data_IF_643041923296
#
_entry.id   IF_643041923296
#
_cell.length_a   1.000
_cell.length_b   1.000
_cell.length_c   1.000
_cell.angle_alpha   90.00
_cell.angle_beta   90.00
_cell.angle_gamma   90.00
#
_symmetry.space_group_name_H-M   'P 1'
#
loop_
_entity.id
_entity.type
_entity.pdbx_description
1 polymer ?
#
# COMPACT_ATOMS: atom_id res chain seq x y z
N UNK A 1 -17.75 118.26 29.28
CA UNK A 1 -15.95 118.45 29.49
C UNK A 1 -15.81 116.90 30.38
N UNK A 2 -14.69 116.07 30.37
CA UNK A 2 -14.04 115.42 29.30
C UNK A 2 -14.83 113.74 29.85
N UNK A 3 -14.91 113.04 28.36
CA UNK A 3 -14.64 112.32 28.01
C UNK A 3 -13.94 110.89 28.21
N UNK A 4 -13.92 110.06 27.48
CA UNK A 4 -13.52 108.72 27.55
C UNK A 4 -14.14 107.61 27.87
N UNK A 5 -14.88 106.72 27.52
CA UNK A 5 -14.36 106.17 25.87
C UNK A 5 -14.75 104.78 25.74
N UNK A 6 -14.59 104.12 24.81
CA UNK A 6 -14.95 102.60 23.83
C UNK A 6 -14.52 101.63 24.78
N UNK A 7 -15.27 100.04 24.42
CA UNK A 7 -15.85 99.99 23.84
C UNK A 7 -16.04 98.48 23.77
N UNK A 8 -17.09 97.69 23.76
CA UNK A 8 -17.74 96.90 22.76
C UNK A 8 -16.30 95.70 22.52
N UNK A 9 -16.95 94.72 22.81
CA UNK A 9 -16.76 93.13 22.86
C UNK A 9 -15.56 93.04 21.54
N UNK A 10 -15.18 92.08 21.42
CA UNK A 10 -15.36 90.54 20.90
C UNK A 10 -14.50 89.28 21.39
N UNK A 11 -15.08 88.46 21.37
CA UNK A 11 -14.30 86.94 21.40
C UNK A 11 -13.64 86.78 20.16
N UNK A 12 -12.21 86.56 20.34
CA UNK A 12 -11.40 86.49 19.55
C UNK A 12 -10.19 84.97 19.79
N UNK A 13 -10.60 84.63 20.77
CA UNK A 13 -9.57 83.63 20.93
C UNK A 13 -10.06 82.19 20.60
N UNK A 14 -10.10 81.77 19.22
CA UNK A 14 -10.63 80.62 18.35
C UNK A 14 -9.98 80.53 17.41
N UNK A 15 -8.98 80.20 17.24
CA UNK A 15 -8.47 79.81 16.02
C UNK A 15 -7.08 79.64 16.20
N UNK A 16 -6.28 79.03 16.72
CA UNK A 16 -5.16 78.01 16.90
C UNK A 16 -4.73 77.50 16.07
N UNK A 17 -4.28 76.62 14.37
CA UNK A 17 -4.07 75.71 13.77
C UNK A 17 -4.53 76.28 12.52
N UNK A 18 -4.23 77.41 11.78
CA UNK A 18 -4.46 77.38 9.99
C UNK A 18 -3.17 77.01 9.53
N UNK A 19 -3.31 75.83 9.12
CA UNK A 19 -1.98 75.01 8.56
C UNK A 19 -1.66 76.14 7.01
N UNK A 20 -0.46 76.85 7.11
CA UNK A 20 -0.71 78.21 6.20
C UNK A 20 -0.34 77.02 4.57
N UNK A 21 -0.36 78.46 3.31
CA UNK A 21 -0.26 77.64 2.55
C UNK A 21 1.54 77.16 2.06
N UNK A 22 2.10 77.31 2.53
CA UNK A 22 3.67 76.70 2.78
C UNK A 22 3.35 75.72 3.20
N UNK A 23 2.96 75.20 4.80
CA UNK A 23 3.42 73.79 4.98
C UNK A 23 2.21 73.03 4.42
N UNK A 24 1.32 73.56 3.50
CA UNK A 24 0.38 72.53 2.68
C UNK A 24 1.62 72.21 1.36
N UNK A 25 2.04 73.07 1.21
CA UNK A 25 2.82 72.84 -0.14
C UNK A 25 3.58 71.76 0.31
N UNK A 26 4.66 72.11 0.99
CA UNK A 26 5.99 70.64 1.73
C UNK A 26 5.09 69.56 1.87
N UNK A 27 4.32 69.23 2.45
CA UNK A 27 3.02 68.22 2.55
C UNK A 27 2.96 67.18 1.37
N UNK A 28 2.02 68.25 0.57
CA UNK A 28 2.03 67.97 -0.72
C UNK A 28 3.13 66.79 -1.78
N UNK A 29 3.99 67.86 -1.49
CA UNK A 29 5.66 67.51 -2.50
C UNK A 29 6.04 66.43 -1.21
N UNK A 30 6.17 66.34 -0.39
CA UNK A 30 6.37 64.82 0.46
C UNK A 30 5.89 63.70 0.25
N UNK A 31 4.17 63.74 0.13
CA UNK A 31 3.11 62.79 -0.49
C UNK A 31 3.93 62.54 -1.48
N UNK A 32 4.08 63.24 -3.03
CA UNK A 32 4.15 63.15 -4.26
C UNK A 32 5.41 62.27 -4.09
N UNK A 33 6.55 62.21 -3.38
CA UNK A 33 7.71 61.76 -3.46
C UNK A 33 7.11 59.99 -2.89
N UNK A 34 6.68 60.29 -1.53
CA UNK A 34 6.26 58.90 -1.12
C UNK A 34 5.87 58.02 -1.74
N UNK A 35 4.32 58.44 -2.54
CA UNK A 35 3.77 58.07 -3.67
C UNK A 35 4.37 57.07 -4.87
N UNK A 36 5.38 58.15 -5.27
CA UNK A 36 6.40 57.24 -6.47
C UNK A 36 7.32 56.16 -6.31
N UNK A 37 7.87 56.50 -4.79
CA UNK A 37 8.32 55.14 -4.23
C UNK A 37 7.75 54.28 -3.94
N UNK A 38 6.43 53.81 -3.50
CA UNK A 38 5.21 53.55 -3.42
C UNK A 38 5.04 52.44 -4.62
N UNK A 39 4.94 53.05 -5.60
CA UNK A 39 4.52 52.62 -6.91
C UNK A 39 5.70 52.14 -7.95
N UNK A 40 7.15 52.55 -7.63
CA UNK A 40 7.97 51.40 -7.85
C UNK A 40 8.28 50.34 -6.87
N UNK A 41 7.97 50.14 -4.87
CA UNK A 41 8.08 48.94 -4.31
C UNK A 41 6.78 48.21 -5.04
N UNK A 42 6.09 48.65 -5.41
CA UNK A 42 4.39 48.13 -5.93
C UNK A 42 5.08 47.18 -7.09
N UNK A 43 5.27 47.96 -7.94
CA UNK A 43 6.19 47.17 -9.28
C UNK A 43 7.08 46.52 -8.83
N UNK A 44 7.50 46.37 -7.96
CA UNK A 44 9.17 45.45 -7.55
C UNK A 44 8.52 44.11 -7.00
N UNK A 45 7.32 44.35 -6.05
CA UNK A 45 6.50 43.42 -5.86
C UNK A 45 5.79 42.61 -6.57
N UNK A 46 5.70 42.82 -7.56
CA UNK A 46 4.38 41.98 -8.92
C UNK A 46 5.10 41.52 -9.54
N UNK A 47 6.80 41.90 -9.72
CA UNK A 47 7.63 41.26 -10.61
C UNK A 47 8.18 40.10 -9.89
N UNK A 48 8.15 39.91 -8.39
CA UNK A 48 9.06 39.16 -7.76
C UNK A 48 7.50 37.96 -7.43
N UNK A 49 6.52 38.16 -7.45
CA UNK A 49 5.49 37.41 -6.88
C UNK A 49 5.50 36.57 -8.20
N UNK A 50 5.27 37.58 -9.48
CA UNK A 50 5.35 36.62 -10.70
C UNK A 50 6.62 35.52 -11.04
N UNK A 51 7.71 36.08 -10.53
CA UNK A 51 9.02 35.12 -10.59
C UNK A 51 8.82 33.77 -9.57
N UNK A 52 8.03 33.63 -8.38
CA UNK A 52 7.59 32.78 -7.63
C UNK A 52 6.58 32.10 -8.13
N UNK A 53 5.67 32.53 -8.72
CA UNK A 53 4.55 32.20 -9.17
C UNK A 53 5.07 30.80 -10.90
N UNK A 54 6.06 31.15 -11.16
CA UNK A 54 6.55 30.49 -12.38
C UNK A 54 7.51 29.46 -11.67
N UNK A 55 8.39 29.80 -10.40
CA UNK A 55 9.22 28.69 -10.39
C UNK A 55 8.39 27.85 -9.23
N UNK A 56 6.93 27.60 -8.44
CA UNK A 56 5.73 27.30 -7.80
C UNK A 56 5.68 26.29 -8.99
N UNK A 57 5.22 26.91 -9.94
CA UNK A 57 4.67 25.88 -11.54
C UNK A 57 5.96 25.11 -11.43
N UNK A 58 7.24 25.71 -12.35
CA UNK A 58 7.78 24.65 -12.01
C UNK A 58 8.45 23.51 -11.76
N UNK A 59 7.92 23.78 -10.00
CA UNK A 59 8.86 22.96 -9.29
C UNK A 59 7.20 21.97 -9.13
N UNK A 60 6.01 22.27 -8.96
CA UNK A 60 4.79 21.45 -9.52
C UNK A 60 5.07 20.72 -10.16
N UNK A 61 5.36 20.98 -11.48
CA UNK A 61 5.14 20.18 -12.36
C UNK A 61 7.08 18.78 -12.56
N UNK A 62 7.79 19.49 -12.24
CA UNK A 62 8.73 18.42 -11.97
C UNK A 62 8.58 17.52 -10.85
N UNK A 63 7.63 17.87 -9.25
CA UNK A 63 7.36 17.03 -8.65
C UNK A 63 6.27 16.11 -8.87
N UNK A 64 5.40 16.44 -9.93
CA UNK A 64 4.85 15.18 -10.63
C UNK A 64 5.30 14.13 -11.49
N UNK A 65 6.56 14.90 -11.89
CA UNK A 65 6.86 14.03 -12.80
C UNK A 65 7.61 12.73 -12.02
N UNK A 66 8.44 13.24 -11.33
CA UNK A 66 9.30 12.57 -10.12
C UNK A 66 8.43 11.47 -9.16
N UNK A 67 7.45 12.20 -8.85
CA UNK A 67 6.05 11.37 -8.36
C UNK A 67 5.90 9.88 -9.24
N UNK A 68 5.03 10.50 -10.68
CA UNK A 68 5.13 9.39 -11.61
C UNK A 68 6.02 8.15 -11.75
N UNK A 69 7.43 8.67 -11.76
CA UNK A 69 8.86 7.81 -12.29
C UNK A 69 8.58 6.59 -11.34
N UNK A 70 8.64 7.80 -10.07
CA UNK A 70 8.86 6.76 -8.45
C UNK A 70 7.67 5.52 -8.34
N UNK A 71 6.60 5.91 -9.09
CA UNK A 71 5.53 5.23 -8.80
C UNK A 71 5.56 4.00 -9.81
N UNK A 72 6.41 3.99 -10.98
CA UNK A 72 6.98 3.19 -12.14
C UNK A 72 8.22 2.26 -11.33
N UNK A 73 8.45 2.80 -11.14
CA UNK A 73 9.92 2.37 -10.22
C UNK A 73 9.49 1.12 -9.15
N UNK A 74 8.57 1.90 -8.17
CA UNK A 74 8.20 0.60 -7.46
C UNK A 74 6.96 -0.53 -7.70
N UNK A 75 6.38 -0.49 -8.89
CA UNK A 75 5.74 -1.22 -9.75
C UNK A 75 6.83 -2.30 -10.21
N UNK A 76 7.57 -1.67 -11.08
CA UNK A 76 8.81 -2.83 -11.84
C UNK A 76 9.76 -3.25 -10.34
N UNK A 77 9.62 -3.00 -9.61
CA UNK A 77 10.67 -3.15 -8.17
C UNK A 77 9.67 -4.48 -7.42
N UNK A 78 8.30 -4.14 -7.52
CA UNK A 78 7.37 -5.42 -6.93
C UNK A 78 7.45 -6.36 -7.99
N UNK A 79 7.44 -5.99 -9.23
CA UNK A 79 7.32 -7.28 -10.05
C UNK A 79 8.23 -8.30 -10.27
N UNK A 80 9.10 -7.46 -9.80
CA UNK A 80 10.54 -8.07 -9.78
C UNK A 80 10.61 -9.09 -8.43
N UNK A 81 10.99 -8.50 -7.69
CA UNK A 81 10.52 -9.39 -6.45
C UNK A 81 9.98 -10.26 -6.39
N UNK A 82 8.11 -10.32 -6.85
CA UNK A 82 7.44 -10.89 -6.58
C UNK A 82 8.20 -12.43 -7.76
N UNK A 83 8.31 -11.56 -9.26
CA UNK A 83 9.21 -13.03 -9.90
C UNK A 83 10.34 -13.75 -8.90
N UNK A 84 11.24 -13.43 -7.99
CA UNK A 84 11.97 -13.78 -6.65
C UNK A 84 11.42 -14.80 -5.96
N UNK A 85 10.37 -14.38 -5.25
CA UNK A 85 9.91 -15.30 -4.42
C UNK A 85 9.44 -16.21 -5.41
N UNK A 86 8.53 -16.38 -6.53
CA UNK A 86 7.90 -17.64 -7.33
C UNK A 86 9.19 -18.52 -7.79
N UNK A 87 10.37 -18.22 -7.88
CA UNK A 87 11.43 -18.61 -8.11
C UNK A 87 12.02 -19.45 -6.61
N UNK A 88 11.81 -18.96 -5.77
CA UNK A 88 12.21 -19.91 -4.62
C UNK A 88 11.32 -20.17 -4.28
N UNK A 89 9.86 -20.62 -4.43
CA UNK A 89 8.94 -21.23 -3.81
C UNK A 89 8.83 -22.02 -4.74
N UNK A 90 9.08 -22.20 -5.94
CA UNK A 90 9.48 -23.59 -6.90
C UNK A 90 10.53 -24.54 -7.09
N UNK A 91 11.79 -24.19 -6.87
CA UNK A 91 12.46 -24.55 -5.99
C UNK A 91 12.34 -25.51 -4.76
N UNK A 92 11.94 -24.73 -4.22
CA UNK A 92 11.69 -25.62 -3.02
C UNK A 92 10.36 -26.66 -3.15
N UNK A 93 9.55 -26.16 -3.43
CA UNK A 93 8.51 -27.35 -4.49
C UNK A 93 9.45 -28.51 -5.21
N UNK A 94 10.25 -28.34 -6.15
CA UNK A 94 11.11 -29.34 -6.99
C UNK A 94 11.89 -30.08 -5.66
N UNK A 95 12.74 -29.41 -5.01
CA UNK A 95 13.41 -30.33 -4.27
C UNK A 95 12.73 -31.06 -3.10
N UNK A 96 11.37 -30.64 -2.69
CA UNK A 96 10.77 -31.45 -1.39
C UNK A 96 9.72 -32.39 -2.61
N UNK A 97 9.42 -32.09 -3.58
CA UNK A 97 8.60 -33.03 -4.56
C UNK A 97 8.77 -34.63 -4.17
N UNK A 98 9.74 -35.27 -4.18
CA UNK A 98 10.06 -36.61 -4.30
C UNK A 98 9.70 -37.32 -2.84
N UNK A 99 9.89 -36.45 -1.72
CA UNK A 99 9.43 -37.04 -0.28
C UNK A 99 7.83 -36.54 -0.39
N UNK A 100 7.48 -35.74 -0.64
CA UNK A 100 6.22 -34.94 -0.45
C UNK A 100 5.06 -35.88 -1.69
N UNK A 101 5.73 -36.31 -2.37
CA UNK A 101 4.96 -37.55 -3.23
C UNK A 101 4.94 -38.90 -2.60
N UNK A 102 6.04 -39.29 -1.78
CA UNK A 102 5.99 -40.60 -1.22
C UNK A 102 5.32 -40.57 0.17
N UNK A 103 5.00 -39.53 1.24
CA UNK A 103 4.44 -38.90 2.17
C UNK A 103 2.84 -38.78 2.00
N UNK A 104 1.97 -38.41 0.76
CA UNK A 104 0.59 -37.93 0.29
C UNK A 104 0.59 -40.00 -0.21
N UNK A 105 1.43 -40.85 -0.63
CA UNK A 105 1.17 -42.16 -0.81
C UNK A 105 1.06 -42.85 0.35
N UNK A 106 2.06 -42.48 0.86
CA UNK A 106 2.38 -43.81 1.92
C UNK A 106 1.10 -43.18 3.27
N UNK A 107 1.43 -42.12 3.88
CA UNK A 107 0.70 -41.83 4.59
C UNK A 107 -1.02 -41.34 4.68
N UNK A 108 -1.44 -40.69 3.36
CA UNK A 108 -2.50 -40.12 2.94
C UNK A 108 -3.23 -41.25 2.11
N UNK A 109 -2.47 -42.19 1.70
CA UNK A 109 -2.94 -43.14 0.73
C UNK A 109 -3.67 -42.58 -0.46
N UNK A 110 -3.01 -41.52 -1.45
CA UNK A 110 -3.52 -40.81 -2.57
C UNK A 110 -2.79 -41.70 -3.86
N UNK A 111 -3.76 -41.86 -4.49
CA UNK A 111 -3.72 -42.53 -5.38
C UNK A 111 -2.76 -41.66 -6.60
N UNK A 112 -3.22 -40.29 -6.71
CA UNK A 112 -2.56 -39.14 -7.92
C UNK A 112 -2.17 -37.93 -7.19
N UNK A 113 -0.99 -37.82 -7.20
CA UNK A 113 0.06 -36.92 -7.43
C UNK A 113 0.04 -35.62 -8.28
N UNK A 114 -0.54 -34.63 -8.52
CA UNK A 114 0.14 -34.06 -9.65
C UNK A 114 0.83 -32.02 -9.55
N UNK A 115 2.22 -32.49 -9.62
CA UNK A 115 2.63 -30.90 -9.13
C UNK A 115 2.15 -29.93 -10.23
N UNK A 116 2.73 -28.62 -9.48
CA UNK A 116 2.67 -27.52 -10.95
C UNK A 116 0.72 -27.17 -11.64
N UNK A 117 -0.38 -27.74 -10.93
CA UNK A 117 -1.20 -27.68 -11.63
C UNK A 117 -2.01 -26.28 -11.82
N UNK A 118 -2.17 -25.42 -12.81
CA UNK A 118 -2.62 -24.54 -12.99
C UNK A 118 -4.17 -24.68 -14.17
N UNK A 119 -5.45 -23.86 -13.98
CA UNK A 119 -6.17 -24.46 -13.99
C UNK A 119 -6.98 -22.28 -14.66
N UNK A 120 -7.54 -22.30 -15.50
CA UNK A 120 -8.20 -21.40 -16.23
C UNK A 120 -9.46 -21.68 -16.70
N UNK A 121 -10.30 -20.34 -16.07
CA UNK A 121 -11.94 -20.57 -16.15
C UNK A 121 -11.98 -19.35 -17.08
N UNK A 122 -12.55 -19.05 -18.06
CA UNK A 122 -12.69 -17.43 -18.22
C UNK A 122 -11.42 -16.25 -18.23
N UNK A 123 -11.78 -15.45 -17.64
CA UNK A 123 -10.58 -14.56 -16.89
C UNK A 123 -9.77 -14.85 -15.72
N UNK A 124 -10.44 -15.86 -14.95
CA UNK A 124 -9.87 -16.40 -13.70
C UNK A 124 -8.83 -17.59 -13.82
N UNK A 125 -8.23 -17.61 -12.79
CA UNK A 125 -6.89 -18.48 -12.72
C UNK A 125 -7.12 -19.06 -11.56
N UNK A 126 -6.08 -20.31 -11.34
CA UNK A 126 -5.93 -21.38 -10.13
C UNK A 126 -4.92 -22.15 -10.10
N UNK A 127 -3.83 -21.75 -9.51
CA UNK A 127 -2.71 -21.95 -9.27
C UNK A 127 -2.10 -23.15 -7.85
N UNK A 128 -2.12 -23.85 -8.07
CA UNK A 128 -1.80 -25.26 -7.06
C UNK A 128 -0.56 -26.00 -7.01
N UNK A 129 0.34 -25.55 -6.19
CA UNK A 129 1.89 -26.48 -6.13
C UNK A 129 1.68 -27.68 -6.30
N UNK A 130 0.71 -28.28 -5.46
CA UNK A 130 0.24 -29.99 -5.46
C UNK A 130 -0.82 -29.94 -5.32
N UNK A 131 -1.49 -31.04 -6.58
CA UNK A 131 -2.94 -31.74 -5.98
C UNK A 131 -2.92 -33.01 -5.73
N UNK A 132 -3.61 -33.68 -5.09
CA UNK A 132 -3.13 -35.17 -4.45
C UNK A 132 -4.64 -35.43 -4.65
N UNK A 133 -5.43 -36.70 -5.09
CA UNK A 133 -6.38 -37.40 -4.56
C UNK A 133 -6.60 -38.29 -4.83
N UNK A 134 -7.70 -39.47 -4.21
CA UNK A 134 -7.79 -40.85 -4.13
C UNK A 134 -9.30 -40.94 -4.39
N UNK A 135 -9.80 -42.05 -5.40
CA UNK A 135 -11.20 -42.49 -5.52
C UNK A 135 -11.33 -43.47 -5.48
N UNK A 136 -10.36 -44.36 -4.61
CA UNK A 136 -11.08 -45.98 -3.96
C UNK A 136 -11.45 -45.75 -3.04
N UNK A 137 -10.67 -46.67 -1.58
CA UNK A 137 -10.80 -46.45 -0.29
C UNK A 137 -11.43 -45.33 0.37
N UNK A 138 -10.35 -44.31 -0.31
CA UNK A 138 -10.43 -42.59 -0.01
C UNK A 138 -10.94 -41.93 -1.18
N UNK A 139 -11.99 -40.84 -0.45
CA UNK A 139 -12.86 -40.04 -1.47
C UNK A 139 -12.54 -38.60 -0.82
N UNK A 140 -11.50 -39.06 -0.90
CA UNK A 140 -10.64 -37.40 -0.86
C UNK A 140 -9.71 -36.69 -1.82
N UNK A 141 -9.34 -35.26 -1.60
CA UNK A 141 -8.76 -34.08 -2.41
C UNK A 141 -7.71 -33.57 -1.39
N UNK A 142 -6.49 -33.38 -1.52
CA UNK A 142 -5.68 -32.78 -0.97
C UNK A 142 -4.94 -31.57 -1.47
N UNK A 143 -4.81 -29.95 -1.62
CA UNK A 143 -4.36 -28.80 -1.70
C UNK A 143 -3.37 -28.52 -1.14
N UNK A 144 -1.89 -28.59 -1.63
CA UNK A 144 -0.97 -28.78 -0.73
C UNK A 144 -0.35 -27.07 -1.48
N UNK A 145 -0.01 -26.18 -0.59
CA UNK A 145 0.88 -25.16 -0.80
C UNK A 145 2.32 -24.86 -0.15
N UNK A 146 3.04 -24.82 -0.91
CA UNK A 146 4.38 -24.36 -0.32
C UNK A 146 5.08 -23.10 -0.19
N UNK A 147 5.82 -22.69 0.49
CA UNK A 147 6.43 -21.88 0.87
C UNK A 147 7.88 -21.66 1.61
N UNK A 148 9.04 -21.10 1.12
CA UNK A 148 10.43 -21.38 1.39
C UNK A 148 10.23 -20.42 3.06
N UNK A 149 9.43 -19.32 3.17
CA UNK A 149 9.34 -18.72 4.39
C UNK A 149 7.73 -18.34 4.22
N UNK A 150 7.01 -19.37 5.67
CA UNK A 150 5.26 -18.56 5.40
C UNK A 150 5.31 -17.16 5.85
N UNK A 151 4.44 -16.18 5.90
CA UNK A 151 3.91 -15.64 6.36
C UNK A 151 2.22 -15.25 6.31
N UNK A 152 1.67 -14.30 7.23
CA UNK A 152 0.04 -14.72 7.01
C UNK A 152 -0.59 -14.47 5.47
N UNK A 153 -0.08 -14.03 4.41
CA UNK A 153 -0.37 -14.01 3.44
C UNK A 153 -0.66 -15.20 2.56
N UNK A 154 0.25 -16.26 2.53
CA UNK A 154 0.36 -17.62 2.37
C UNK A 154 -0.78 -18.47 2.82
N UNK A 155 -1.11 -18.45 4.42
CA UNK A 155 -1.92 -18.92 4.81
C UNK A 155 -3.36 -18.19 4.01
N UNK A 156 -3.57 -17.27 3.94
CA UNK A 156 -4.90 -16.73 3.03
C UNK A 156 -5.03 -17.15 2.14
N UNK A 157 -3.65 -16.91 1.39
CA UNK A 157 -3.49 -17.92 -0.28
C UNK A 157 -4.61 -19.39 0.26
N UNK A 158 -3.71 -20.27 0.73
CA UNK A 158 -4.38 -21.08 0.93
C UNK A 158 -5.48 -21.54 1.01
N UNK A 159 -6.01 -20.50 1.79
CA UNK A 159 -7.88 -20.71 2.10
C UNK A 159 -8.86 -20.20 1.19
N UNK A 160 -7.68 -18.85 0.26
CA UNK A 160 -8.24 -18.83 -1.03
C UNK A 160 -8.78 -19.69 -2.18
N UNK A 161 -7.74 -20.74 -2.26
CA UNK A 161 -7.94 -21.85 -3.06
C UNK A 161 -8.63 -23.25 -2.49
N UNK A 162 -8.53 -23.40 -1.48
CA UNK A 162 -9.62 -24.61 -1.25
C UNK A 162 -11.22 -23.95 -1.25
N UNK A 163 -11.06 -22.61 -0.95
CA UNK A 163 -12.70 -22.12 -1.23
C UNK A 163 -13.01 -22.00 -2.33
N UNK A 164 -12.09 -21.59 -3.50
CA UNK A 164 -12.61 -21.45 -5.02
C UNK A 164 -12.61 -23.03 -5.81
N UNK A 165 -11.86 -24.21 -5.23
CA UNK A 165 -11.44 -24.96 -5.79
C UNK A 165 -12.14 -26.10 -6.66
N UNK A 166 -14.14 -26.07 -5.87
CA UNK A 166 -14.89 -26.45 -6.59
C UNK A 166 -15.49 -25.67 -7.69
N UNK A 167 -15.31 -24.39 -7.47
CA UNK A 167 -15.49 -23.67 -8.87
C UNK A 167 -14.83 -24.57 -9.99
N UNK A 168 -13.24 -24.37 -9.76
CA UNK A 168 -12.30 -24.80 -10.77
C UNK A 168 -12.33 -26.15 -11.18
N UNK A 169 -12.57 -27.23 -10.14
CA UNK A 169 -12.82 -28.60 -10.12
C UNK A 169 -13.86 -29.35 -9.71
N UNK A 170 -14.84 -29.14 -10.46
CA UNK A 170 -16.40 -29.74 -10.13
C UNK A 170 -16.80 -31.08 -10.14
N UNK A 171 -15.40 -31.58 -10.36
CA UNK A 171 -15.30 -33.25 -11.22
C UNK A 171 -14.54 -33.79 -9.54
N UNK A 172 -14.44 -32.65 -8.51
CA UNK A 172 -14.10 -33.13 -7.14
C UNK A 172 -15.52 -32.70 -5.70
N UNK A 173 -16.57 -32.22 -6.43
CA UNK A 173 -17.69 -31.61 -5.77
C UNK A 173 -17.75 -32.62 -4.67
N UNK A 174 -17.89 -34.15 -4.50
CA UNK A 174 -18.31 -35.35 -3.70
C UNK A 174 -17.17 -35.82 -2.64
N UNK A 175 -15.52 -35.34 -3.01
CA UNK A 175 -14.24 -35.24 -2.21
C UNK A 175 -14.41 -34.48 -0.77
N UNK A 176 -13.75 -34.90 -0.21
CA UNK A 176 -13.55 -34.42 1.44
C UNK A 176 -12.23 -33.61 0.96
N UNK A 177 -12.10 -32.02 0.80
CA UNK A 177 -11.35 -31.37 0.55
C UNK A 177 -10.38 -30.48 1.74
N UNK A 178 -9.08 -31.09 1.86
CA UNK A 178 -8.39 -30.84 2.71
C UNK A 178 -7.37 -29.80 2.24
N UNK A 179 -6.74 -28.83 2.79
CA UNK A 179 -5.51 -28.04 3.03
C UNK A 179 -3.91 -28.58 3.72
N UNK A 180 -2.73 -28.16 3.17
CA UNK A 180 -1.40 -28.93 3.41
C UNK A 180 -1.08 -27.10 3.23
N UNK A 181 -0.48 -26.36 4.61
CA UNK A 181 0.70 -25.66 4.21
C UNK A 181 2.14 -26.03 4.58
N UNK A 182 2.46 -26.28 3.39
CA UNK A 182 4.28 -26.33 3.71
C UNK A 182 5.06 -25.75 3.73
N UNK A 183 6.16 -25.48 4.57
CA UNK A 183 7.43 -25.01 4.72
C UNK A 183 8.23 -25.06 4.87
N UNK A 184 9.43 -24.42 4.64
CA UNK A 184 10.84 -24.37 5.19
C UNK A 184 10.88 -23.43 6.52
N UNK A 185 10.66 -22.37 6.70
CA UNK A 185 10.37 -21.53 8.16
C UNK A 185 9.23 -21.33 8.39
N UNK A 186 8.59 -21.64 9.32
CA UNK A 186 6.97 -21.76 9.88
C UNK A 186 6.95 -21.08 11.53
N UNK A 187 6.89 -20.43 11.73
CA UNK A 187 6.89 -19.46 13.32
C UNK A 187 5.60 -20.21 13.94
N UNK A 188 6.09 -20.68 14.91
CA UNK A 188 4.75 -20.74 15.94
C UNK A 188 3.20 -20.43 15.60
N UNK A 189 3.44 -19.31 16.21
CA UNK A 189 2.00 -18.40 15.49
C UNK A 189 1.51 -18.45 14.34
N UNK A 190 2.36 -18.71 13.32
CA UNK A 190 1.98 -19.16 12.02
C UNK A 190 1.43 -20.61 12.06
N UNK A 191 2.30 -21.54 12.61
CA UNK A 191 1.61 -22.52 12.91
C UNK A 191 0.39 -23.12 13.39
N UNK A 192 0.31 -22.29 14.59
CA UNK A 192 -1.32 -22.24 15.04
C UNK A 192 -2.06 -21.57 14.44
N UNK A 193 -2.01 -20.66 13.24
CA UNK A 193 -2.83 -20.19 12.12
C UNK A 193 -3.46 -21.05 11.44
N UNK A 194 -2.34 -21.43 10.80
CA UNK A 194 -2.36 -23.04 9.72
C UNK A 194 -3.48 -23.46 10.46
N UNK A 195 -3.34 -24.43 11.79
CA UNK A 195 -4.11 -25.62 12.53
C UNK A 195 -5.51 -24.80 12.81
N UNK A 196 -5.60 -23.38 12.97
CA UNK A 196 -6.46 -22.82 13.16
C UNK A 196 -7.65 -22.76 12.50
N UNK A 197 -7.06 -22.67 11.31
CA UNK A 197 -7.96 -22.73 10.26
C UNK A 197 -8.14 -24.65 9.32
N UNK A 198 -8.00 -25.21 10.24
CA UNK A 198 -8.28 -26.54 9.94
C UNK A 198 -7.41 -27.18 8.75
N UNK A 199 -5.94 -26.38 8.60
CA UNK A 199 -5.06 -26.97 7.27
C UNK A 199 -3.93 -27.88 8.27
N UNK A 200 -3.25 -29.25 7.19
CA UNK A 200 -2.07 -29.58 8.15
C UNK A 200 -0.94 -28.51 7.95
N UNK A 201 -0.19 -28.77 8.84
CA UNK A 201 1.14 -28.22 9.27
C UNK A 201 2.01 -28.88 8.59
N UNK A 202 3.05 -29.08 7.39
CA UNK A 202 3.84 -29.44 6.97
C UNK A 202 5.25 -28.83 7.05
N UNK A 203 6.81 -29.44 7.16
CA UNK A 203 7.67 -29.07 7.59
C UNK A 203 8.48 -29.91 6.75
N UNK A 204 9.59 -28.51 5.40
CA UNK A 204 10.50 -28.99 4.54
C UNK A 204 11.49 -28.78 5.48
N UNK A 205 12.73 -29.86 5.55
CA UNK A 205 14.03 -29.54 5.64
C UNK A 205 15.10 -31.08 4.88
N UNK A 206 15.76 -30.22 4.47
CA UNK A 206 16.63 -30.84 3.48
C UNK A 206 16.36 -31.68 3.09
N UNK A 207 15.19 -31.03 1.54
CA UNK A 207 14.13 -31.72 0.62
C UNK A 207 13.61 -32.96 1.48
N UNK A 208 13.41 -32.91 2.66
CA UNK A 208 12.66 -33.86 3.07
C UNK A 208 11.12 -33.07 3.89
N UNK A 209 10.09 -33.63 3.23
CA UNK A 209 8.78 -33.34 3.57
C UNK A 209 8.06 -33.86 4.45
N UNK A 210 7.50 -33.31 5.85
CA UNK A 210 7.38 -34.43 7.20
C UNK A 210 5.77 -33.45 7.62
N UNK A 211 5.06 -34.51 8.00
CA UNK A 211 3.79 -33.21 8.52
C UNK A 211 3.97 -33.06 9.83
N UNK A 212 3.61 -31.96 10.64
CA UNK A 212 4.09 -31.50 11.67
C UNK A 212 2.74 -31.02 12.41
N UNK A 213 1.70 -32.05 12.52
CA UNK A 213 0.33 -31.25 13.37
C UNK A 213 0.68 -32.17 14.74
N UNK A 214 -0.04 -31.83 16.10
CA UNK A 214 -0.63 -32.44 17.08
C UNK A 214 -1.22 -34.14 16.51
N UNK A 215 -0.83 -34.97 17.42
CA UNK A 215 -1.18 -36.13 17.26
C UNK A 215 -2.89 -36.56 17.42
N UNK A 216 -3.46 -35.21 17.67
CA UNK A 216 -5.12 -35.58 18.25
C UNK A 216 -5.34 -34.35 17.20
N UNK A 217 -5.15 -33.61 16.29
CA UNK A 217 -5.05 -32.66 15.11
C UNK A 217 -6.05 -33.49 13.83
N UNK A 218 -7.79 -32.52 14.22
CA UNK A 218 -8.56 -33.17 12.92
C UNK A 218 -8.69 -31.90 12.18
N UNK A 219 -8.06 -32.26 10.70
CA UNK A 219 -8.14 -31.33 9.36
C UNK A 219 -9.81 -30.57 9.67
N UNK A 220 -10.12 -29.66 8.54
CA UNK A 220 -11.20 -29.14 8.51
C UNK A 220 -11.80 -29.68 7.19
N UNK A 221 -12.78 -30.52 6.29
CA UNK A 221 -13.13 -30.21 5.38
C UNK A 221 -13.52 -29.25 5.19
N UNK A 222 -13.43 -29.11 3.30
CA UNK A 222 -13.94 -27.58 2.95
C UNK A 222 -14.38 -28.04 1.76
#
# INVERSE_FOLDING_TARGET
>A
MPFCGCAILSVQVLWRGIVTDEELKEIVASIAVEHRELVVAQKETDRQLKETDRQLKAQAVEAEHDRREMKKSNRELGKQIGGLANKFGSFTEGLALPSMQQILRSQFNMEVVSPSVRVKKGDEELEIDVLSYANSTLNEVYVVEVKSHLRDEGVDQLLDIVSRFRHFFPEHKDKKLYGIMAAVEMSSRLKERVLSKGFYAAKISDEVFSIDVPAQFQPKAY
#
